data_IF_286059404633
#
_entry.id   IF_286059404633
#
_cell.length_a   1.000
_cell.length_b   1.000
_cell.length_c   1.000
_cell.angle_alpha   90.00
_cell.angle_beta   90.00
_cell.angle_gamma   90.00
#
_symmetry.space_group_name_H-M   'P 1'
#
loop_
_entity.id
_entity.type
_entity.pdbx_description
1 polymer ?
#
# COMPACT_ATOMS: atom_id res chain seq x y z
N UNK A 1 -28.13 -10.82 4.96
CA UNK A 1 -26.82 -10.22 4.75
C UNK A 1 -27.04 -9.59 3.42
N UNK A 2 -26.37 -8.76 3.12
CA UNK A 2 -26.44 -7.75 1.42
C UNK A 2 -25.62 -9.04 1.10
N UNK A 3 -26.25 -9.45 -0.40
CA UNK A 3 -25.80 -9.87 -1.62
C UNK A 3 -23.59 -9.95 -1.66
N UNK A 4 -23.68 -8.72 -1.52
CA UNK A 4 -22.61 -7.88 -1.89
C UNK A 4 -21.40 -8.18 -1.09
N UNK A 5 -21.67 -8.77 0.40
CA UNK A 5 -20.70 -9.71 1.05
C UNK A 5 -19.80 -10.99 0.83
N UNK A 6 -20.75 -11.24 0.00
CA UNK A 6 -20.08 -12.94 -0.80
C UNK A 6 -19.20 -12.50 -2.02
N UNK A 7 -19.26 -11.30 -2.07
CA UNK A 7 -18.41 -10.89 -3.86
C UNK A 7 -17.51 -10.07 -3.87
N UNK A 8 -17.36 -9.40 -2.16
CA UNK A 8 -16.36 -8.33 -1.67
C UNK A 8 -14.83 -8.85 -1.63
N UNK A 9 -13.70 -8.26 -2.18
CA UNK A 9 -12.63 -9.16 -2.16
C UNK A 9 -12.22 -10.34 -2.52
N UNK A 10 -13.56 -10.88 -3.87
CA UNK A 10 -13.27 -12.71 -3.97
C UNK A 10 -12.16 -12.55 -5.67
N UNK A 11 -12.20 -11.48 -6.41
CA UNK A 11 -11.00 -12.03 -7.56
C UNK A 11 -9.34 -11.29 -6.67
N UNK A 12 -9.23 -10.35 -5.91
CA UNK A 12 -8.27 -9.13 -4.74
C UNK A 12 -8.64 -8.59 -3.95
N UNK A 13 -7.38 -8.15 -3.26
CA UNK A 13 -7.52 -7.23 -2.19
C UNK A 13 -6.97 -5.96 -2.44
N UNK A 14 -6.60 -5.63 -3.52
CA UNK A 14 -5.84 -4.40 -3.94
C UNK A 14 -7.00 -3.43 -3.78
N UNK A 15 -8.22 -3.12 -3.43
CA UNK A 15 -9.10 -2.11 -3.11
C UNK A 15 -9.67 -2.19 -1.44
N UNK A 16 -8.75 -3.10 -0.72
CA UNK A 16 -9.50 -3.99 0.34
C UNK A 16 -9.47 -2.27 1.51
N UNK A 17 -10.81 -2.22 2.20
CA UNK A 17 -10.64 -0.60 3.11
C UNK A 17 -10.71 0.41 2.12
N UNK A 18 -10.71 0.09 0.88
CA UNK A 18 -10.77 1.85 0.17
C UNK A 18 -12.29 2.33 0.11
N UNK A 19 -12.80 3.18 0.07
CA UNK A 19 -13.91 3.92 -0.24
C UNK A 19 -13.61 4.38 -1.77
N UNK A 20 -14.82 4.43 -2.73
CA UNK A 20 -15.11 4.93 -3.99
C UNK A 20 -15.85 5.70 -4.23
N UNK A 21 -15.72 7.09 -4.23
CA UNK A 21 -17.14 7.78 -4.67
C UNK A 21 -17.13 7.46 -6.11
N UNK A 22 -18.34 6.56 -6.69
CA UNK A 22 -18.78 6.55 -8.33
C UNK A 22 -19.65 7.33 -8.47
N UNK A 23 -19.28 8.68 -9.43
CA UNK A 23 -20.46 9.72 -10.30
C UNK A 23 -20.93 8.55 -11.26
N UNK A 24 -21.71 8.65 -11.80
CA UNK A 24 -22.54 8.17 -12.78
C UNK A 24 -23.53 9.54 -13.19
N UNK A 25 -22.90 9.54 -14.77
CA UNK A 25 -23.44 10.46 -15.60
C UNK A 25 -24.68 10.25 -16.45
N UNK A 26 -25.45 11.02 -17.04
CA UNK A 26 -26.36 10.61 -18.19
C UNK A 26 -26.16 9.99 -19.30
N UNK A 27 -25.12 9.37 -19.51
CA UNK A 27 -24.92 8.07 -21.10
C UNK A 27 -25.31 7.06 -20.68
N UNK A 28 -25.61 7.04 -21.62
CA UNK A 28 -26.59 5.58 -22.06
C UNK A 28 -25.24 4.46 -21.54
N UNK A 29 -24.34 4.36 -21.79
CA UNK A 29 -23.03 3.46 -20.50
C UNK A 29 -23.32 3.48 -19.52
N UNK A 30 -24.30 4.01 -18.83
CA UNK A 30 -24.60 3.88 -17.21
C UNK A 30 -24.79 2.50 -16.96
N UNK A 31 -25.41 1.87 -17.53
CA UNK A 31 -25.98 0.26 -17.62
C UNK A 31 -25.28 -0.54 -17.64
N UNK A 32 -23.73 0.19 -17.59
CA UNK A 32 -22.59 -0.67 -17.17
C UNK A 32 -21.85 -0.73 -16.22
N UNK A 33 -22.60 0.98 -14.85
CA UNK A 33 -21.86 1.10 -13.94
C UNK A 33 -22.19 0.33 -12.78
N UNK A 34 -23.29 -0.93 -13.08
CA UNK A 34 -23.84 -2.17 -12.11
C UNK A 34 -22.35 -2.56 -12.05
N UNK A 35 -22.33 -3.13 -13.32
CA UNK A 35 -21.20 -4.28 -13.62
C UNK A 35 -19.60 -3.80 -13.09
N UNK A 36 -19.79 -2.58 -13.24
CA UNK A 36 -18.19 -1.92 -12.60
C UNK A 36 -18.40 -1.59 -10.84
N UNK A 37 -19.14 -1.23 -10.05
CA UNK A 37 -19.43 -1.38 -9.06
C UNK A 37 -19.30 -2.48 -8.18
N UNK A 38 -19.59 -3.98 -8.76
CA UNK A 38 -19.48 -5.08 -8.30
C UNK A 38 -17.97 -5.34 -8.60
N UNK A 39 -17.62 -4.98 -9.79
CA UNK A 39 -16.29 -5.50 -10.14
C UNK A 39 -15.19 -4.41 -9.08
N UNK A 40 -15.35 -3.48 -8.95
CA UNK A 40 -14.83 -2.75 -7.45
C UNK A 40 -14.67 -3.24 -6.30
N UNK A 41 -16.04 -3.63 -6.12
CA UNK A 41 -16.02 -4.22 -4.89
C UNK A 41 -15.57 -5.97 -4.78
N UNK A 42 -15.48 -6.70 -5.52
CA UNK A 42 -15.12 -7.96 -5.72
C UNK A 42 -13.26 -7.80 -5.45
N UNK A 43 -12.62 -6.66 -6.10
CA UNK A 43 -11.10 -6.56 -5.28
C UNK A 43 -11.33 -6.15 -4.15
N UNK A 44 -12.05 -5.51 -2.97
CA UNK A 44 -12.35 -5.37 -2.44
C UNK A 44 -13.06 -3.72 -1.70
N UNK A 45 -13.10 -3.19 -3.08
CA UNK A 45 -13.61 -1.89 -2.69
C UNK A 45 -15.18 -1.70 -1.85
N UNK A 46 -15.26 -0.22 -1.19
CA UNK A 46 -16.05 0.22 -0.41
C UNK A 46 -16.49 1.05 -1.56
N UNK A 47 -18.43 1.09 -2.17
CA UNK A 47 -18.20 2.13 -3.27
C UNK A 47 -19.56 2.86 -3.20
N UNK A 48 -19.74 3.56 -2.70
CA UNK A 48 -20.30 4.99 -2.83
C UNK A 48 -20.94 5.60 -3.99
N UNK A 49 -22.23 4.79 -4.22
CA UNK A 49 -22.61 5.97 -5.56
C UNK A 49 -23.30 7.24 -5.76
N UNK A 50 -23.25 7.78 -6.50
CA UNK A 50 -23.48 9.81 -6.67
C UNK A 50 -24.19 9.13 -8.54
N UNK A 51 -25.81 9.81 -8.53
CA UNK A 51 -26.02 9.49 -10.02
C UNK A 51 -26.46 11.51 -10.09
N UNK A 52 -26.77 11.25 -11.28
CA UNK A 52 -26.70 12.55 -12.00
C UNK A 52 -28.25 12.87 -12.04
N UNK A 53 -29.37 13.86 -12.27
CA UNK A 53 -30.74 13.56 -12.52
C UNK A 53 -30.87 12.58 -13.54
N UNK A 54 -29.92 12.52 -14.89
CA UNK A 54 -30.15 12.25 -16.27
C UNK A 54 -30.00 11.25 -15.72
N UNK A 55 -28.95 10.33 -14.99
CA UNK A 55 -28.30 8.78 -15.51
C UNK A 55 -29.87 8.00 -14.50
N UNK A 56 -30.54 8.72 -13.59
CA UNK A 56 -31.84 7.83 -13.16
C UNK A 56 -32.75 7.87 -14.59
N UNK A 57 -32.86 8.20 -15.59
CA UNK A 57 -33.84 8.19 -16.49
C UNK A 57 -33.21 6.80 -17.73
N UNK A 58 -31.59 6.64 -17.66
CA UNK A 58 -31.53 5.88 -18.13
C UNK A 58 -31.15 4.80 -17.25
N UNK A 59 -30.57 4.27 -15.49
CA UNK A 59 -30.39 3.32 -14.54
C UNK A 59 -30.79 3.68 -13.56
N UNK A 60 -32.07 2.70 -12.96
CA UNK A 60 -32.91 3.18 -11.82
C UNK A 60 -32.19 2.84 -10.61
N UNK A 61 -32.19 3.91 -9.85
CA UNK A 61 -30.97 3.74 -8.76
C UNK A 61 -30.68 2.38 -7.38
N UNK A 62 -32.43 1.66 -7.39
CA UNK A 62 -32.23 0.72 -6.68
C UNK A 62 -31.06 -0.74 -7.48
N UNK A 63 -30.61 -0.34 -8.60
CA UNK A 63 -29.44 -1.14 -9.63
C UNK A 63 -28.24 -1.34 -9.01
N UNK A 64 -27.68 0.33 -8.17
CA UNK A 64 -26.64 0.43 -7.65
C UNK A 64 -26.86 0.26 -6.52
N UNK A 65 -28.03 0.47 -5.72
CA UNK A 65 -28.58 0.65 -4.05
C UNK A 65 -27.50 -1.57 -4.36
N UNK A 66 -28.28 -2.20 -5.05
CA UNK A 66 -28.09 -3.55 -4.79
C UNK A 66 -26.40 -4.03 -5.25
N UNK A 67 -26.07 -2.96 -6.22
CA UNK A 67 -24.87 -3.23 -6.91
C UNK A 67 -23.59 -2.33 -5.55
N UNK A 68 -23.69 -2.07 -4.83
CA UNK A 68 -22.91 -1.41 -3.61
C UNK A 68 -23.30 -1.59 -2.31
N UNK A 69 -24.73 -2.31 -2.34
CA UNK A 69 -25.06 -1.86 -0.62
C UNK A 69 -25.42 -0.43 0.03
N UNK A 70 -25.20 0.30 -1.13
CA UNK A 70 -25.14 1.78 -0.49
C UNK A 70 -26.23 2.28 -1.38
N UNK A 71 -27.30 3.34 -0.55
CA UNK A 71 -28.17 4.16 -1.93
C UNK A 71 -27.91 5.06 -2.02
N UNK A 72 -27.98 5.45 -3.69
CA UNK A 72 -27.31 6.02 -4.32
C UNK A 72 -27.40 7.37 -4.00
N UNK A 73 -26.52 8.65 -3.72
CA UNK A 73 -27.04 9.97 -3.43
C UNK A 73 -27.60 10.88 -5.36
N UNK A 74 -28.43 10.97 -5.06
CA UNK A 74 -29.63 11.60 -6.38
C UNK A 74 -29.26 13.39 -5.95
N UNK A 75 -29.53 13.76 -4.82
CA UNK A 75 -29.33 14.97 -4.21
C UNK A 75 -28.92 15.36 -3.22
N UNK A 76 -27.84 16.89 -3.36
CA UNK A 76 -27.20 16.98 -1.59
C UNK A 76 -28.28 17.69 -1.10
N UNK A 77 -28.21 17.53 0.41
CA UNK A 77 -28.83 17.75 1.11
C UNK A 77 -28.41 19.06 2.22
N UNK A 78 -29.14 19.17 3.63
CA UNK A 78 -28.59 19.68 4.39
C UNK A 78 -27.35 18.84 5.32
N UNK A 79 -27.17 17.44 4.64
CA UNK A 79 -26.21 16.54 5.21
C UNK A 79 -25.22 16.78 4.71
N UNK A 80 -24.71 17.54 3.66
CA UNK A 80 -23.91 17.84 3.06
C UNK A 80 -22.46 16.59 3.05
N UNK A 81 -23.49 16.17 1.95
CA UNK A 81 -23.16 14.40 1.77
C UNK A 81 -21.37 14.75 1.10
N UNK A 82 -21.49 15.43 -0.04
CA UNK A 82 -20.23 15.83 -1.00
C UNK A 82 -18.92 16.26 0.00
N UNK A 83 -19.08 16.95 1.03
CA UNK A 83 -17.83 17.26 1.88
C UNK A 83 -17.73 16.52 3.02
N UNK A 84 -18.78 15.58 3.74
CA UNK A 84 -18.22 14.58 4.63
C UNK A 84 -18.11 12.97 3.85
N UNK A 85 -18.03 13.14 2.28
CA UNK A 85 -17.66 11.70 1.45
C UNK A 85 -15.85 12.67 0.91
N UNK A 86 -15.78 13.78 0.92
CA UNK A 86 -14.70 13.62 0.10
C UNK A 86 -13.75 15.65 0.60
N UNK A 87 -14.89 15.92 1.44
CA UNK A 87 -13.53 17.16 1.77
C UNK A 87 -12.91 16.58 2.72
N UNK A 88 -11.80 17.59 3.61
CA UNK A 88 -10.82 17.51 4.49
C UNK A 88 -11.31 17.19 6.09
N UNK A 89 -11.78 15.78 5.81
CA UNK A 89 -12.72 15.29 7.28
C UNK A 89 -12.01 14.15 7.09
N UNK A 90 -12.06 13.59 8.16
CA UNK A 90 -11.36 12.17 8.81
C UNK A 90 -12.27 10.95 8.73
N UNK A 91 -11.91 10.01 7.39
CA UNK A 91 -12.66 8.88 6.78
C UNK A 91 -13.27 9.27 5.97
N UNK A 92 -12.88 10.56 4.84
CA UNK A 92 -13.44 10.55 3.68
C UNK A 92 -12.62 9.49 2.42
N UNK A 93 -13.75 9.07 1.83
CA UNK A 93 -13.46 8.66 0.73
C UNK A 93 -12.21 8.32 -0.17
N UNK A 94 -11.41 7.53 -0.58
CA UNK A 94 -10.47 7.79 -1.23
C UNK A 94 -9.94 8.22 -2.41
N UNK A 95 -11.08 8.22 -3.45
CA UNK A 95 -11.09 8.61 -5.01
C UNK A 95 -12.17 8.69 -5.40
N UNK A 96 -12.75 9.49 -6.19
CA UNK A 96 -13.87 10.03 -6.86
C UNK A 96 -13.31 9.32 -8.44
N UNK A 97 -14.67 8.57 -8.61
CA UNK A 97 -14.61 7.37 -9.79
C UNK A 97 -15.65 8.56 -10.70
N UNK A 98 -15.43 8.89 -11.78
CA UNK A 98 -16.78 9.47 -13.05
C UNK A 98 -16.96 8.34 -13.68
N UNK A 99 -18.02 7.50 -13.73
CA UNK A 99 -18.19 6.48 -15.31
C UNK A 99 -19.60 6.04 -15.17
N UNK A 100 -20.19 6.60 -16.22
CA UNK A 100 -19.48 6.88 -17.65
C UNK A 100 -19.68 8.71 -17.29
N UNK A 101 -18.33 9.49 -17.92
CA UNK A 101 -18.29 10.80 -17.58
C UNK A 101 -19.35 11.11 -19.03
N UNK A 102 -19.89 12.28 -18.84
CA UNK A 102 -20.83 12.61 -20.25
C UNK A 102 -19.77 13.96 -20.80
N UNK A 103 -20.06 14.47 -22.10
CA UNK A 103 -19.21 15.65 -22.71
C UNK A 103 -19.41 17.24 -21.43
N UNK A 104 -20.99 16.67 -20.80
CA UNK A 104 -21.34 18.63 -20.33
C UNK A 104 -20.76 17.89 -18.95
N UNK A 105 -20.97 16.75 -18.53
CA UNK A 105 -19.74 16.70 -16.76
C UNK A 105 -18.87 17.26 -16.79
N UNK A 106 -17.78 16.56 -18.05
CA UNK A 106 -16.71 16.96 -18.41
C UNK A 106 -15.73 18.88 -18.48
N UNK A 107 -16.66 19.36 -18.95
CA UNK A 107 -16.85 20.72 -19.03
C UNK A 107 -16.63 21.29 -17.93
N UNK A 108 -18.15 20.95 -16.93
CA UNK A 108 -18.17 21.47 -15.88
C UNK A 108 -17.39 21.06 -14.84
N UNK A 109 -16.95 19.97 -14.76
CA UNK A 109 -15.76 19.36 -13.90
C UNK A 109 -14.32 20.51 -14.36
N UNK A 110 -14.34 20.68 -15.65
CA UNK A 110 -12.95 21.74 -15.74
C UNK A 110 -13.16 22.99 -15.29
N UNK A 111 -14.73 23.65 -15.60
CA UNK A 111 -14.77 25.21 -15.32
C UNK A 111 -15.32 25.07 -13.81
N UNK A 112 -15.11 24.03 -12.91
CA UNK A 112 -15.84 24.45 -11.33
C UNK A 112 -17.07 24.79 -11.55
N UNK A 113 -17.87 24.63 -12.52
CA UNK A 113 -19.09 24.27 -12.77
C UNK A 113 -20.19 23.25 -11.76
N UNK A 114 -20.09 23.72 -10.73
CA UNK A 114 -21.04 22.57 -9.52
C UNK A 114 -22.24 22.20 -9.22
N UNK A 115 -22.86 22.47 -10.53
CA UNK A 115 -25.00 22.39 -10.14
C UNK A 115 -25.25 20.85 -10.18
N UNK A 116 -24.97 19.96 -10.51
CA UNK A 116 -25.10 18.35 -10.20
C UNK A 116 -24.50 17.83 -8.98
N UNK A 117 -25.06 16.80 -8.18
CA UNK A 117 -24.30 15.98 -6.86
C UNK A 117 -22.86 15.54 -7.31
N UNK A 118 -22.78 14.75 -8.71
CA UNK A 118 -21.24 14.71 -9.13
C UNK A 118 -20.07 15.63 -9.20
N UNK A 119 -20.69 16.98 -9.88
CA UNK A 119 -19.83 17.84 -9.99
C UNK A 119 -19.49 18.38 -8.82
N UNK A 120 -20.69 18.67 -8.03
CA UNK A 120 -19.88 19.35 -6.66
C UNK A 120 -19.06 18.17 -6.22
N UNK A 121 -19.47 17.26 -6.10
CA UNK A 121 -18.51 16.20 -5.34
C UNK A 121 -17.02 16.18 -6.44
N UNK A 122 -17.05 16.34 -7.36
CA UNK A 122 -15.31 16.92 -7.95
C UNK A 122 -15.02 18.19 -7.60
N UNK A 123 -15.72 19.33 -7.51
CA UNK A 123 -15.41 20.66 -6.60
C UNK A 123 -14.67 20.44 -5.92
N UNK A 124 -14.99 19.72 -4.73
CA UNK A 124 -15.09 19.19 -3.18
C UNK A 124 -13.51 18.16 -3.42
N UNK A 125 -13.76 17.49 -4.76
CA UNK A 125 -12.49 16.22 -4.59
C UNK A 125 -11.38 16.90 -5.29
N UNK A 126 -11.12 18.15 -6.00
CA UNK A 126 -10.20 19.07 -6.09
C UNK A 126 -9.55 19.62 -4.97
N UNK A 127 -10.54 20.24 -4.86
CA UNK A 127 -10.44 20.78 -3.37
C UNK A 127 -9.58 20.47 -2.08
N UNK A 128 -9.87 19.10 -2.02
CA UNK A 128 -10.00 18.39 -1.15
C UNK A 128 -7.99 17.57 -1.13
N UNK A 129 -7.58 17.45 -2.62
CA UNK A 129 -6.98 16.94 -2.91
C UNK A 129 -7.16 15.46 -3.35
N UNK A 130 -8.05 14.74 -3.10
CA UNK A 130 -9.04 13.43 -3.35
C UNK A 130 -8.36 13.37 -4.69
N UNK A 131 -7.76 12.36 -5.09
CA UNK A 131 -7.59 11.59 -6.59
C UNK A 131 -8.87 11.45 -7.53
N UNK A 132 -8.68 12.01 -8.55
CA UNK A 132 -9.99 11.94 -9.52
C UNK A 132 -9.55 10.99 -10.71
N UNK A 133 -10.55 9.90 -10.96
CA UNK A 133 -10.04 9.36 -12.36
C UNK A 133 -11.72 8.86 -13.12
N UNK A 134 -11.39 9.81 -14.15
CA UNK A 134 -12.44 9.85 -15.66
C UNK A 134 -12.50 8.93 -16.40
N UNK A 135 -13.98 8.49 -16.66
CA UNK A 135 -14.01 8.00 -17.72
C UNK A 135 -15.44 7.99 -18.67
N UNK A 136 -14.77 8.48 -19.96
CA UNK A 136 -15.72 9.28 -20.96
C UNK A 136 -16.56 8.44 -21.55
N UNK A 137 -17.65 8.74 -21.54
CA UNK A 137 -18.53 7.58 -22.84
C UNK A 137 -19.59 8.54 -23.64
N UNK A 138 -19.49 9.29 -24.61
CA UNK A 138 -20.15 10.14 -25.91
C UNK A 138 -19.89 9.91 -27.12
N UNK A 139 -20.28 10.69 -28.04
CA UNK A 139 -20.38 10.73 -29.19
C UNK A 139 -18.52 10.96 -29.66
N UNK A 140 -17.98 10.69 -30.74
CA UNK A 140 -16.70 11.05 -30.92
C UNK A 140 -16.61 12.54 -31.41
N UNK A 141 -17.61 12.84 -31.98
CA UNK A 141 -17.68 14.28 -32.40
C UNK A 141 -17.42 14.97 -31.03
N UNK A 142 -18.12 14.91 -29.97
CA UNK A 142 -18.36 15.51 -28.72
C UNK A 142 -17.15 15.76 -28.00
N UNK A 143 -16.19 14.21 -28.21
CA UNK A 143 -15.16 14.21 -27.13
C UNK A 143 -13.91 15.09 -27.93
N UNK A 144 -14.08 15.02 -29.56
CA UNK A 144 -12.83 15.85 -30.69
C UNK A 144 -13.38 17.32 -30.64
N UNK A 145 -14.54 17.50 -30.08
CA UNK A 145 -15.04 19.25 -30.49
C UNK A 145 -13.68 19.75 -29.33
N UNK A 146 -13.57 20.91 -30.00
CA UNK A 146 -12.07 21.74 -29.63
C UNK A 146 -12.36 22.11 -28.36
N UNK A 147 -13.61 22.91 -27.91
CA UNK A 147 -13.34 23.17 -26.00
C UNK A 147 -13.86 22.06 -25.22
N UNK A 148 -14.15 20.53 -25.67
CA UNK A 148 -13.99 19.58 -24.87
C UNK A 148 -13.12 19.45 -24.31
N UNK A 149 -12.36 19.08 -25.84
CA UNK A 149 -10.96 18.39 -26.06
C UNK A 149 -9.93 19.61 -24.61
N UNK A 150 -10.08 20.93 -24.65
CA UNK A 150 -9.38 21.60 -24.39
C UNK A 150 -9.55 21.63 -22.33
N UNK A 151 -11.06 21.40 -22.51
CA UNK A 151 -11.43 20.85 -20.89
C UNK A 151 -10.62 19.19 -20.44
N UNK A 152 -10.23 18.41 -21.30
CA UNK A 152 -9.93 17.77 -20.90
C UNK A 152 -8.28 17.58 -20.55
N UNK A 153 -7.91 18.53 -21.68
CA UNK A 153 -6.23 18.86 -21.15
C UNK A 153 -6.09 19.92 -20.12
N UNK A 154 -7.40 20.72 -19.45
CA UNK A 154 -7.26 20.91 -18.17
C UNK A 154 -7.46 20.02 -16.84
N UNK A 155 -8.19 19.00 -17.39
CA UNK A 155 -8.72 18.42 -16.39
C UNK A 155 -7.11 17.38 -15.85
N UNK A 156 -6.49 16.70 -17.05
CA UNK A 156 -4.99 16.15 -16.75
C UNK A 156 -4.55 17.24 -16.25
N UNK A 157 -4.20 18.40 -16.98
CA UNK A 157 -2.75 18.70 -16.82
C UNK A 157 -2.68 20.03 -15.61
N UNK A 158 -3.56 20.45 -15.42
CA UNK A 158 -4.07 20.99 -14.13
C UNK A 158 -4.58 20.57 -12.99
N UNK A 159 -5.60 19.92 -13.03
CA UNK A 159 -6.21 19.15 -11.89
C UNK A 159 -6.09 17.66 -11.33
N UNK A 160 -4.91 17.18 -12.27
CA UNK A 160 -4.69 15.68 -11.87
C UNK A 160 -4.86 14.89 -11.98
N UNK A 161 -6.49 15.11 -12.79
CA UNK A 161 -7.19 13.60 -13.00
C UNK A 161 -6.41 12.48 -13.85
N UNK A 162 -6.85 11.60 -13.82
CA UNK A 162 -5.99 9.95 -14.30
C UNK A 162 -7.71 9.94 -15.51
N UNK A 163 -6.89 10.14 -16.76
CA UNK A 163 -8.29 10.01 -17.79
C UNK A 163 -8.27 8.35 -18.31
N UNK A 164 -9.07 8.06 -18.11
CA UNK A 164 -8.99 6.89 -18.90
C UNK A 164 -9.97 6.84 -20.60
N UNK A 165 -8.70 6.61 -21.23
CA UNK A 165 -9.20 6.47 -23.03
C UNK A 165 -10.19 5.68 -23.10
N UNK A 166 -11.40 6.07 -23.75
CA UNK A 166 -12.24 5.44 -24.28
C UNK A 166 -12.42 4.44 -25.19
N UNK A 167 -13.20 4.06 -25.70
CA UNK A 167 -12.42 2.73 -27.17
C UNK A 167 -14.03 3.26 -28.40
N UNK A 168 -12.29 3.79 -29.23
CA UNK A 168 -13.31 4.29 -30.01
C UNK A 168 -13.68 3.14 -30.90
N UNK A 169 -14.93 3.15 -31.52
CA UNK A 169 -15.28 2.22 -32.37
C UNK A 169 -16.99 2.90 -32.77
N UNK A 170 -17.72 2.64 -33.99
CA UNK A 170 -18.46 3.06 -34.83
C UNK A 170 -18.57 4.71 -34.68
N UNK A 171 -17.73 5.77 -34.47
CA UNK A 171 -18.06 7.04 -34.51
C UNK A 171 -18.23 7.05 -33.07
N UNK A 172 -18.16 6.39 -32.21
CA UNK A 172 -18.14 6.61 -30.67
C UNK A 172 -17.10 5.98 -29.85
N UNK A 173 -16.84 7.12 -28.58
CA UNK A 173 -16.07 7.23 -27.76
C UNK A 173 -16.93 6.42 -26.82
N UNK A 174 -16.96 5.00 -27.02
CA UNK A 174 -17.66 3.91 -26.12
C UNK A 174 -17.35 4.17 -24.66
N UNK A 175 -17.72 4.18 -23.38
CA UNK A 175 -16.68 3.45 -22.32
C UNK A 175 -15.70 2.46 -22.85
N UNK A 176 -14.81 2.94 -22.03
CA UNK A 176 -14.01 1.81 -21.51
C UNK A 176 -14.10 0.58 -20.84
N UNK A 177 -13.67 -0.50 -21.21
CA UNK A 177 -14.16 -1.86 -20.49
C UNK A 177 -13.83 -1.61 -19.01
N UNK A 178 -14.87 -2.11 -18.16
CA UNK A 178 -15.13 -2.64 -16.68
C UNK A 178 -13.45 -2.88 -15.95
N UNK A 179 -12.80 -3.80 -16.81
CA UNK A 179 -11.52 -4.21 -16.23
C UNK A 179 -10.34 -3.18 -16.25
N UNK A 180 -10.78 -2.26 -17.45
CA UNK A 180 -9.62 -1.03 -17.29
C UNK A 180 -9.92 0.06 -16.48
N UNK A 181 -10.85 0.53 -16.55
CA UNK A 181 -11.29 1.33 -15.58
C UNK A 181 -10.65 0.86 -14.02
N UNK A 182 -10.84 -0.27 -13.42
CA UNK A 182 -10.54 -1.01 -12.26
C UNK A 182 -9.47 -0.94 -12.35
N UNK A 183 -8.53 -1.07 -13.20
CA UNK A 183 -6.85 -1.41 -13.11
C UNK A 183 -6.69 0.24 -13.42
N UNK A 184 -6.97 1.03 -13.48
CA UNK A 184 -6.92 2.44 -13.67
C UNK A 184 -7.07 3.10 -11.86
N UNK A 185 -8.09 2.72 -11.72
CA UNK A 185 -8.42 3.25 -10.10
C UNK A 185 -7.36 2.60 -9.02
N UNK A 186 -7.13 1.34 -9.47
CA UNK A 186 -6.29 0.03 -8.77
C UNK A 186 -4.90 1.19 -8.76
N UNK A 187 -4.67 1.45 -9.78
CA UNK A 187 -2.61 2.10 -10.38
C UNK A 187 -2.96 3.27 -9.69
N UNK A 188 -3.97 4.31 -9.26
CA UNK A 188 -3.98 5.48 -9.20
C UNK A 188 -4.17 5.51 -7.49
N UNK A 189 -5.00 4.30 -6.85
CA UNK A 189 -4.69 4.14 -5.20
C UNK A 189 -3.43 3.92 -5.12
N UNK A 190 -2.83 3.12 -5.62
CA UNK A 190 -1.42 2.14 -5.51
C UNK A 190 -0.71 2.96 -5.16
N UNK A 191 -0.47 4.43 -5.34
CA UNK A 191 0.22 5.57 -5.23
C UNK A 191 0.19 6.28 -4.04
N UNK A 192 -1.04 6.22 -3.61
CA UNK A 192 -1.75 7.34 -2.35
C UNK A 192 -1.91 6.11 -1.28
N UNK A 193 -1.57 6.63 -0.50
CA UNK A 193 -1.49 5.53 1.23
C UNK A 193 -3.03 5.82 1.34
N UNK A 194 -3.63 4.83 2.08
CA UNK A 194 -5.20 4.91 2.22
C UNK A 194 -5.91 6.17 3.18
N UNK A 195 -6.44 7.11 3.08
CA UNK A 195 -6.75 8.74 3.90
C UNK A 195 -6.75 8.60 5.73
N UNK A 196 -6.61 7.11 5.80
CA UNK A 196 -6.73 7.54 7.56
C UNK A 196 -6.42 5.75 8.20
N UNK A 197 -5.30 5.69 8.05
CA UNK A 197 -4.45 4.31 8.42
C UNK A 197 -4.18 4.78 9.51
N UNK A 198 -3.59 3.67 10.56
CA UNK A 198 -2.84 4.31 11.77
C UNK A 198 -1.28 4.34 11.61
N UNK A 199 -0.77 3.82 10.08
CA UNK A 199 0.43 4.34 9.53
C UNK A 199 0.68 5.70 8.68
N UNK A 200 -0.50 6.08 8.19
CA UNK A 200 -0.85 7.61 8.04
C UNK A 200 0.89 8.67 8.00
N UNK A 201 1.14 9.06 6.96
CA UNK A 201 2.72 9.56 7.09
C UNK A 201 4.00 9.01 7.36
N UNK A 202 3.49 7.79 8.21
CA UNK A 202 4.98 7.28 7.93
C UNK A 202 5.62 6.35 6.82
N UNK A 203 6.83 6.20 6.90
CA UNK A 203 7.43 5.97 5.96
C UNK A 203 8.38 4.67 6.47
N UNK A 204 7.99 3.25 5.96
CA UNK A 204 8.51 2.00 6.30
C UNK A 204 9.60 1.65 5.02
N UNK A 205 10.14 0.56 5.23
CA UNK A 205 11.18 -0.26 4.71
C UNK A 205 10.60 -1.51 4.50
N UNK A 206 10.71 -2.13 3.73
CA UNK A 206 10.96 -3.71 3.78
C UNK A 206 11.74 -4.33 2.82
N UNK A 207 11.97 -5.13 3.58
CA UNK A 207 13.77 -5.63 2.47
C UNK A 207 12.93 -7.26 2.40
N UNK A 208 12.71 -7.93 1.25
CA UNK A 208 12.15 -8.64 0.74
C UNK A 208 12.79 -9.63 -0.63
N UNK A 209 12.40 -11.18 -0.75
CA UNK A 209 13.42 -11.74 -1.65
C UNK A 209 14.71 -12.61 -0.98
N UNK A 210 15.38 -12.73 -1.58
CA UNK A 210 16.81 -13.60 -1.24
C UNK A 210 17.95 -13.25 -1.83
N UNK A 211 19.58 -13.07 -1.43
CA UNK A 211 20.28 -12.57 -2.52
C UNK A 211 20.77 -14.43 -2.96
N UNK A 212 21.61 -13.45 -3.85
CA UNK A 212 21.88 -14.74 -4.94
C UNK A 212 23.32 -14.57 -4.96
N UNK A 213 24.82 -15.25 -4.92
CA UNK A 213 26.15 -14.70 -4.51
C UNK A 213 26.76 -16.06 -5.58
N UNK A 214 27.71 -15.18 -6.84
CA UNK A 214 27.72 -16.21 -8.01
C UNK A 214 28.99 -16.98 -7.45
N UNK A 215 28.21 -18.15 -8.10
CA UNK A 215 29.79 -19.61 -7.89
C UNK A 215 30.77 -19.47 -9.19
N UNK A 216 29.73 -18.96 -10.58
CA UNK A 216 30.34 -19.04 -11.34
C UNK A 216 29.66 -18.28 -12.65
N UNK A 217 29.56 -18.05 -13.73
CA UNK A 217 28.48 -17.08 -14.35
C UNK A 217 27.11 -17.74 -14.91
N UNK A 218 27.19 -18.82 -14.25
CA UNK A 218 26.29 -19.41 -14.58
C UNK A 218 25.10 -19.90 -13.54
N UNK A 219 26.26 -20.06 -12.59
CA UNK A 219 25.58 -20.88 -11.16
C UNK A 219 25.75 -19.85 -9.89
N UNK A 220 24.70 -19.85 -8.77
CA UNK A 220 24.38 -18.81 -7.97
C UNK A 220 24.55 -19.94 -6.54
N UNK A 221 24.85 -19.34 -5.46
CA UNK A 221 24.46 -19.87 -4.06
C UNK A 221 23.40 -18.73 -3.80
N UNK A 222 22.34 -19.68 -3.31
CA UNK A 222 20.95 -18.56 -2.95
C UNK A 222 20.10 -19.80 -1.90
N UNK A 223 19.21 -18.91 -0.81
CA UNK A 223 18.00 -19.43 -0.17
C UNK A 223 16.82 -19.35 -1.03
N UNK A 224 16.24 -20.46 -0.61
CA UNK A 224 14.61 -21.01 -1.01
C UNK A 224 14.14 -19.63 -0.19
N UNK A 225 13.63 -18.79 -1.53
CA UNK A 225 12.33 -17.77 -0.85
C UNK A 225 12.15 -16.82 -2.16
N UNK A 226 11.30 -17.02 -2.26
CA UNK A 226 9.92 -16.25 -3.29
C UNK A 226 9.66 -15.10 -3.12
N UNK A 227 10.04 -14.42 -2.01
CA UNK A 227 10.08 -13.16 -1.89
C UNK A 227 8.45 -12.78 -1.35
N UNK A 228 7.24 -13.90 -1.38
CA UNK A 228 5.53 -13.36 -1.35
C UNK A 228 5.48 -12.76 0.26
N UNK A 229 6.16 -13.23 1.01
CA UNK A 229 6.08 -12.67 2.45
C UNK A 229 6.14 -11.66 2.96
N UNK A 230 7.67 -11.19 2.23
CA UNK A 230 7.78 -9.39 2.23
C UNK A 230 6.59 -8.78 1.23
N UNK A 231 6.07 -9.43 0.24
CA UNK A 231 5.01 -8.43 -0.29
C UNK A 231 4.07 -8.26 0.26
N UNK A 232 3.53 -9.48 0.91
CA UNK A 232 2.72 -9.67 1.34
C UNK A 232 1.91 -8.65 2.77
N UNK A 233 3.48 -8.49 3.35
CA UNK A 233 3.95 -7.16 4.63
C UNK A 233 3.52 -5.86 3.66
N UNK A 234 4.31 -5.78 3.29
CA UNK A 234 4.32 -4.65 2.14
C UNK A 234 2.87 -4.03 2.00
N UNK A 235 2.41 -4.75 1.13
CA UNK A 235 1.06 -4.79 0.70
C UNK A 235 0.18 -4.41 1.70
N UNK A 236 -0.12 -4.92 2.87
CA UNK A 236 -0.66 -4.86 4.61
C UNK A 236 -0.17 -3.36 5.05
N UNK A 237 0.97 -3.38 5.07
CA UNK A 237 2.09 -1.56 5.19
C UNK A 237 1.02 -1.07 4.63
N UNK A 238 1.32 -0.62 3.27
CA UNK A 238 0.59 0.36 2.43
C UNK A 238 -1.11 0.29 2.51
N UNK A 239 -1.69 -0.41 3.04
CA UNK A 239 -3.08 -0.58 3.23
C UNK A 239 -3.16 0.05 4.33
N UNK A 240 -2.38 -0.02 5.97
CA UNK A 240 -2.47 0.68 6.68
C UNK A 240 -2.00 2.29 6.52
N UNK A 241 -1.81 2.89 5.67
CA UNK A 241 -1.12 3.98 5.26
C UNK A 241 0.20 4.17 5.08
N UNK A 242 0.83 2.99 5.39
CA UNK A 242 1.99 3.84 5.15
C UNK A 242 2.97 4.23 3.72
N UNK A 243 3.87 4.90 3.60
CA UNK A 243 4.65 5.04 2.21
C UNK A 243 5.89 3.87 2.33
N UNK A 244 5.21 3.14 2.07
CA UNK A 244 6.00 1.20 1.84
C UNK A 244 7.56 1.76 0.73
N UNK A 245 8.75 1.84 1.47
CA UNK A 245 9.90 1.55 0.28
C UNK A 245 10.25 -0.02 0.22
N UNK A 246 10.34 -1.08 -0.99
CA UNK A 246 10.27 -2.38 -1.45
C UNK A 246 11.74 -2.28 -1.51
N UNK A 247 12.73 -3.03 -0.96
CA UNK A 247 14.00 -3.56 -1.29
C UNK A 247 13.64 -4.96 -1.71
N UNK A 248 13.98 -5.47 -2.85
CA UNK A 248 13.94 -7.08 -3.58
C UNK A 248 14.89 -7.41 -4.17
N UNK A 249 14.93 -9.05 -3.75
CA UNK A 249 15.65 -9.85 -4.75
C UNK A 249 15.09 -9.73 -5.98
N UNK A 250 16.32 -10.25 -7.11
CA UNK A 250 16.20 -10.24 -8.43
C UNK A 250 14.76 -11.59 -8.51
N UNK A 251 15.29 -12.41 -7.74
CA UNK A 251 14.59 -13.83 -8.05
C UNK A 251 13.78 -13.91 -7.43
N UNK A 252 12.89 -13.24 -6.68
CA UNK A 252 11.75 -12.83 -6.19
C UNK A 252 10.70 -12.52 -7.15
N UNK A 253 9.05 -12.86 -6.63
CA UNK A 253 7.85 -12.10 -7.85
C UNK A 253 8.09 -10.59 -7.83
N UNK A 254 7.13 -10.90 -8.88
CA UNK A 254 7.17 -9.19 -9.27
C UNK A 254 6.14 -8.34 -7.86
N UNK A 255 7.11 -6.71 -7.71
CA UNK A 255 6.09 -5.80 -7.20
C UNK A 255 4.90 -5.81 -7.78
N UNK A 256 3.65 -5.52 -6.85
CA UNK A 256 2.41 -5.32 -7.34
C UNK A 256 2.67 -3.90 -7.58
N UNK A 257 1.93 -3.24 -8.43
CA UNK A 257 1.90 -1.98 -9.48
C UNK A 257 1.94 -0.93 -8.43
N UNK A 258 1.55 -0.98 -7.40
CA UNK A 258 1.27 0.15 -5.50
C UNK A 258 2.81 0.31 -4.94
N UNK A 259 3.70 -1.03 -4.91
CA UNK A 259 5.01 -0.89 -4.30
C UNK A 259 5.90 -1.06 -5.39
N UNK A 260 5.60 -0.98 -6.70
CA UNK A 260 6.47 -0.94 -7.90
C UNK A 260 7.45 0.13 -8.15
N UNK A 261 6.55 1.49 -7.81
CA UNK A 261 7.62 2.83 -7.98
C UNK A 261 8.23 3.06 -7.12
N UNK A 262 7.88 2.20 -5.66
CA UNK A 262 8.98 2.59 -4.87
C UNK A 262 10.09 1.22 -4.35
N UNK A 263 10.16 0.41 -5.37
CA UNK A 263 10.58 -1.29 -5.15
C UNK A 263 12.75 -0.71 -5.89
N UNK A 264 13.12 -1.46 -5.16
CA UNK A 264 14.68 -1.46 -5.60
C UNK A 264 15.26 -2.74 -5.63
N UNK A 265 15.42 -3.06 -6.48
CA UNK A 265 15.94 -4.28 -6.80
C UNK A 265 17.70 -4.52 -6.13
N UNK A 266 17.70 -5.47 -5.59
CA UNK A 266 19.33 -5.45 -5.35
C UNK A 266 19.59 -7.11 -5.78
N UNK A 267 20.49 -7.85 -5.67
CA UNK A 267 21.12 -9.41 -6.02
C UNK A 267 22.09 -9.59 -5.22
N UNK A 268 22.95 -9.17 -4.68
CA UNK A 268 23.84 -10.26 -4.05
C UNK A 268 23.83 -9.36 -2.96
N UNK A 269 24.76 -10.03 -1.68
CA UNK A 269 24.61 -9.29 -0.56
C UNK A 269 25.89 -7.91 -0.24
N UNK A 270 26.36 -7.66 -1.15
CA UNK A 270 27.25 -6.03 -1.38
C UNK A 270 26.56 -5.32 -1.77
N UNK A 271 25.12 -6.08 -2.71
CA UNK A 271 24.25 -4.75 -3.64
C UNK A 271 23.08 -4.19 -2.13
N UNK A 272 22.40 -5.43 -1.55
CA UNK A 272 22.12 -4.97 0.36
C UNK A 272 22.71 -4.24 1.57
N UNK A 273 24.28 -4.26 1.44
CA UNK A 273 25.37 -3.44 2.02
C UNK A 273 25.38 -2.15 1.79
N UNK A 274 25.35 -1.79 0.30
CA UNK A 274 24.98 -0.40 -0.60
C UNK A 274 24.10 0.08 -0.51
N UNK A 275 22.88 -0.41 -0.48
CA UNK A 275 21.50 0.11 0.07
C UNK A 275 21.37 0.77 1.09
N UNK A 276 21.97 -0.38 2.50
CA UNK A 276 21.90 -0.14 3.90
C UNK A 276 22.99 1.42 4.09
N UNK A 277 23.80 1.66 3.35
CA UNK A 277 24.96 2.87 3.46
C UNK A 277 24.23 4.05 2.84
N UNK A 278 22.88 4.14 2.57
CA UNK A 278 22.02 5.35 2.47
C UNK A 278 21.44 5.41 3.68
N UNK A 279 21.00 7.05 3.56
CA UNK A 279 19.84 7.44 4.34
C UNK A 279 18.58 6.99 4.77
N UNK A 280 18.97 6.14 5.97
CA UNK A 280 17.40 5.47 6.52
C UNK A 280 16.85 5.95 7.57
N UNK A 281 17.45 7.36 8.05
CA UNK A 281 17.03 7.75 9.39
C UNK A 281 15.13 8.46 9.21
N UNK A 282 14.99 8.83 7.50
CA UNK A 282 13.38 8.44 7.30
C UNK A 282 12.52 8.04 7.86
N UNK A 283 12.79 6.35 8.22
CA UNK A 283 11.51 5.29 8.24
C UNK A 283 11.78 4.82 9.71
N UNK A 284 10.46 4.75 9.75
CA UNK A 284 9.51 5.02 11.13
C UNK A 284 10.09 3.24 11.71
N UNK A 285 9.70 2.83 10.69
CA UNK A 285 9.95 0.52 10.62
C UNK A 285 10.98 0.30 9.49
N UNK A 286 11.38 -0.37 9.72
CA UNK A 286 12.27 -1.54 9.17
C UNK A 286 11.68 -2.83 9.45
N UNK A 287 11.05 -3.87 7.80
CA UNK A 287 10.88 -5.17 7.91
C UNK A 287 11.87 -6.10 7.12
N UNK A 288 12.55 -6.97 7.66
CA UNK A 288 13.74 -7.91 6.99
C UNK A 288 13.09 -9.19 6.74
N UNK A 289 11.97 -9.57 6.05
CA UNK A 289 11.38 -11.01 5.58
C UNK A 289 12.14 -11.39 4.78
N UNK A 290 13.61 -10.65 4.30
CA UNK A 290 14.80 -10.93 3.12
C UNK A 290 14.94 -12.46 3.58
N UNK A 291 15.90 -13.15 2.75
CA UNK A 291 16.54 -14.38 3.14
C UNK A 291 17.88 -14.62 2.69
N UNK A 292 18.49 -13.76 3.31
CA UNK A 292 19.78 -13.16 3.15
C UNK A 292 20.96 -14.31 3.18
N UNK A 293 21.69 -14.63 2.08
CA UNK A 293 22.65 -15.27 2.58
C UNK A 293 23.57 -15.73 3.29
N UNK A 294 24.35 -15.97 4.38
CA UNK A 294 25.49 -16.02 5.58
C UNK A 294 26.41 -16.37 4.69
N UNK A 295 26.47 -16.99 3.72
CA UNK A 295 28.15 -17.01 3.04
C UNK A 295 28.03 -16.81 1.61
N UNK A 296 29.21 -17.12 1.28
CA UNK A 296 29.23 -16.61 -0.62
C UNK A 296 30.85 -17.51 -0.82
N UNK A 297 30.91 -17.91 -1.76
CA UNK A 297 32.04 -18.53 -2.59
C UNK A 297 32.60 -17.47 -3.36
N UNK A 298 34.01 -17.71 -3.84
CA UNK A 298 35.01 -16.57 -4.36
C UNK A 298 34.56 -16.99 -5.72
N UNK A 299 33.79 -15.92 -7.11
CA UNK A 299 33.28 -16.51 -8.10
C UNK A 299 34.52 -17.20 -9.05
N UNK A 300 33.84 -18.04 -9.89
CA UNK A 300 35.37 -18.48 -10.91
C UNK A 300 35.08 -17.72 -12.03
N UNK A 301 35.65 -16.77 -12.95
CA UNK A 301 35.84 -16.11 -13.99
C UNK A 301 35.27 -17.29 -15.54
N UNK A 302 35.17 -18.11 -15.35
CA UNK A 302 34.84 -19.02 -15.97
C UNK A 302 33.49 -19.92 -15.78
N UNK A 303 33.06 -20.56 -16.46
CA UNK A 303 31.68 -21.75 -16.39
C UNK A 303 32.83 -23.17 -15.89
N UNK A 304 32.47 -23.10 -14.59
CA UNK A 304 33.16 -24.53 -14.30
C UNK A 304 32.55 -25.85 -14.95
N UNK A 305 33.67 -26.95 -15.62
CA UNK A 305 32.97 -28.07 -15.71
C UNK A 305 32.71 -28.47 -14.92
N UNK A 306 31.69 -29.36 -15.35
CA UNK A 306 30.58 -30.38 -14.86
C UNK A 306 31.61 -31.74 -14.47
N UNK A 307 32.72 -32.22 -15.03
CA UNK A 307 33.07 -33.49 -15.34
C UNK A 307 33.64 -34.19 -14.31
N UNK A 308 34.70 -32.97 -12.87
CA UNK A 308 34.95 -33.33 -11.51
C UNK A 308 33.77 -33.13 -10.68
N UNK A 309 34.26 -33.88 -9.30
CA UNK A 309 33.26 -32.96 -8.53
C UNK A 309 34.18 -31.77 -7.95
N UNK A 310 33.34 -30.73 -7.11
CA UNK A 310 33.35 -29.19 -7.21
C UNK A 310 33.35 -29.22 -5.72
N UNK A 311 34.92 -28.57 -4.88
CA UNK A 311 34.74 -28.23 -3.26
C UNK A 311 34.85 -26.70 -3.73
N UNK A 312 33.88 -26.49 -2.67
CA UNK A 312 33.49 -24.70 -2.80
C UNK A 312 33.66 -24.83 -1.13
N UNK A 313 34.88 -23.19 -1.00
CA UNK A 313 35.17 -22.62 -0.19
C UNK A 313 34.02 -21.48 0.32
N UNK A 314 33.53 -21.67 1.50
CA UNK A 314 32.13 -20.82 1.77
C UNK A 314 32.57 -19.77 2.71
N UNK A 315 32.79 -18.68 2.70
CA UNK A 315 33.64 -17.41 3.60
C UNK A 315 32.17 -16.95 4.15
N UNK A 316 32.34 -16.58 5.16
CA UNK A 316 31.17 -16.02 6.01
C UNK A 316 30.82 -14.64 5.56
N UNK A 317 29.51 -13.91 5.51
CA UNK A 317 29.54 -12.60 5.23
C UNK A 317 29.22 -11.76 6.44
N UNK A 318 28.88 -10.62 6.67
CA UNK A 318 28.88 -9.62 7.52
C UNK A 318 27.21 -9.51 7.34
N UNK A 319 27.03 -9.08 9.31
CA UNK A 319 24.93 -9.09 8.91
C UNK A 319 24.14 -7.92 8.54
N UNK A 320 23.71 -8.17 7.43
CA UNK A 320 23.31 -6.47 6.80
C UNK A 320 22.54 -5.93 8.15
N UNK A 321 21.33 -6.52 8.40
CA UNK A 321 20.92 -6.36 9.76
C UNK A 321 21.27 -5.61 10.67
N UNK A 322 22.86 -5.71 10.80
CA UNK A 322 23.24 -4.75 11.80
C UNK A 322 23.87 -3.62 10.82
N UNK A 323 24.11 -3.29 9.57
CA UNK A 323 24.10 -2.38 8.98
C UNK A 323 23.06 -1.54 9.04
N UNK A 324 21.51 -1.95 8.57
CA UNK A 324 20.66 -1.40 8.64
C UNK A 324 20.38 -0.78 10.00
N UNK A 325 20.48 -1.30 10.98
CA UNK A 325 20.46 -1.21 12.75
C UNK A 325 21.09 -0.17 12.63
N UNK A 326 22.35 0.53 12.83
CA UNK A 326 23.12 1.38 12.15
C UNK A 326 22.74 2.85 11.58
N UNK A 327 22.21 2.57 10.22
CA UNK A 327 21.92 3.24 9.65
C UNK A 327 20.41 4.01 10.31
N UNK A 328 19.60 3.21 10.40
CA UNK A 328 18.05 3.49 11.27
C UNK A 328 18.44 3.53 12.82
N UNK A 329 18.73 4.06 13.13
CA UNK A 329 18.90 3.61 15.07
C UNK A 329 17.60 3.63 15.45
N UNK A 330 16.35 4.65 15.28
CA UNK A 330 15.34 4.84 15.81
C UNK A 330 13.95 4.13 15.50
N UNK A 331 14.34 3.64 13.85
CA UNK A 331 13.21 2.61 13.44
C UNK A 331 13.02 1.19 14.28
N UNK A 332 11.44 1.11 14.04
CA UNK A 332 10.98 -0.30 15.00
C UNK A 332 11.63 -1.11 14.02
N UNK A 333 12.54 -2.37 14.19
CA UNK A 333 13.32 -2.80 13.80
C UNK A 333 12.33 -4.66 13.94
N UNK A 334 11.80 -4.87 12.99
CA UNK A 334 11.63 -6.06 12.55
C UNK A 334 12.39 -7.69 11.95
N UNK A 335 12.33 -8.11 12.64
CA UNK A 335 13.48 -9.12 12.16
C UNK A 335 12.66 -10.39 11.55
N UNK A 336 13.39 -11.59 11.16
CA UNK A 336 12.74 -12.63 10.98
C UNK A 336 13.49 -13.65 10.62
N UNK A 337 13.45 -14.69 11.18
CA UNK A 337 14.07 -16.13 11.82
C UNK A 337 13.28 -17.48 11.20
N UNK A 338 13.73 -18.34 10.60
CA UNK A 338 13.41 -19.12 10.15
C UNK A 338 14.22 -20.28 11.31
N UNK A 339 13.86 -21.24 11.41
CA UNK A 339 14.64 -22.30 11.95
C UNK A 339 14.17 -23.79 12.06
N UNK A 340 14.62 -24.71 11.94
CA UNK A 340 14.63 -26.26 11.54
C UNK A 340 14.50 -27.17 12.88
N UNK A 341 14.40 -26.78 14.24
CA UNK A 341 14.42 -27.35 15.19
C UNK A 341 13.43 -26.38 15.81
N UNK A 342 12.16 -27.23 16.32
CA UNK A 342 10.91 -26.61 17.00
C UNK A 342 11.30 -26.13 18.35
N UNK A 343 12.38 -27.14 19.02
CA UNK A 343 12.27 -26.64 20.14
C UNK A 343 13.73 -25.00 20.45
N UNK A 344 14.11 -25.08 19.52
CA UNK A 344 15.33 -23.93 19.27
C UNK A 344 14.58 -22.79 18.98
N UNK A 345 13.31 -22.71 18.38
CA UNK A 345 12.84 -21.78 17.46
C UNK A 345 12.69 -20.62 18.38
N UNK A 346 11.76 -20.35 19.58
CA UNK A 346 12.00 -19.32 20.59
C UNK A 346 12.97 -18.79 21.08
N UNK A 347 13.89 -20.11 21.70
CA UNK A 347 15.25 -19.42 22.14
C UNK A 347 16.00 -18.45 21.19
N UNK A 348 16.21 -19.28 19.60
CA UNK A 348 17.09 -18.27 19.00
C UNK A 348 16.17 -17.38 18.46
N UNK A 349 14.72 -16.69 18.62
CA UNK A 349 14.19 -15.77 17.99
C UNK A 349 14.49 -15.06 19.02
N UNK A 350 14.53 -15.11 20.29
CA UNK A 350 14.73 -14.24 21.88
C UNK A 350 16.21 -13.83 21.79
N UNK A 351 17.33 -14.93 21.20
CA UNK A 351 18.34 -14.22 20.97
C UNK A 351 18.65 -13.46 19.91
N UNK A 352 18.13 -13.25 18.80
CA UNK A 352 18.08 -12.42 17.65
C UNK A 352 17.42 -10.60 18.03
N UNK A 353 16.33 -11.01 18.92
CA UNK A 353 15.86 -9.70 19.62
C UNK A 353 17.13 -8.89 20.24
N UNK A 354 18.26 -9.47 20.94
CA UNK A 354 19.01 -8.80 22.27
C UNK A 354 20.51 -8.71 20.72
N UNK A 355 21.24 -9.17 19.68
CA UNK A 355 21.73 -9.65 19.12
C UNK A 355 21.70 -8.38 17.71
N UNK A 356 20.54 -8.03 17.38
CA UNK A 356 20.33 -7.28 16.40
C UNK A 356 19.57 -5.01 16.89
N UNK A 357 19.20 -5.82 18.59
CA UNK A 357 18.37 -4.31 18.83
C UNK A 357 17.46 -4.42 18.70
N UNK A 358 16.65 -5.85 17.78
CA UNK A 358 15.37 -5.84 17.05
C UNK A 358 14.18 -5.54 18.20
N UNK A 359 12.65 -4.61 17.84
CA UNK A 359 11.95 -4.68 18.51
C UNK A 359 11.18 -5.97 18.36
N UNK A 360 10.83 -6.92 17.64
CA UNK A 360 10.40 -7.79 17.01
C UNK A 360 10.88 -8.63 16.44
N UNK A 361 10.53 -9.99 16.20
CA UNK A 361 11.41 -11.17 15.75
C UNK A 361 10.14 -11.94 15.15
N UNK A 362 9.70 -12.15 14.01
CA UNK A 362 8.78 -12.86 13.41
C UNK A 362 9.55 -14.57 13.12
N UNK A 363 9.03 -15.48 14.01
CA UNK A 363 9.63 -16.81 14.01
C UNK A 363 8.42 -17.99 13.56
N UNK A 364 9.73 -18.65 12.86
CA UNK A 364 8.56 -19.75 11.83
C UNK A 364 9.41 -21.04 11.69
N UNK A 365 9.13 -22.02 11.43
CA UNK A 365 9.93 -23.42 11.13
C UNK A 365 10.04 -23.14 9.69
N UNK A 366 11.50 -23.84 9.34
CA UNK A 366 12.03 -23.87 7.65
C UNK A 366 10.89 -24.49 6.90
N UNK A 367 10.02 -25.27 7.47
CA UNK A 367 9.03 -26.32 6.39
C UNK A 367 8.23 -25.32 5.77
N UNK A 368 7.98 -24.27 6.72
CA UNK A 368 7.10 -23.23 5.98
C UNK A 368 7.70 -22.51 4.44
N UNK A 369 8.92 -22.62 4.06
CA UNK A 369 9.59 -21.71 2.85
C UNK A 369 8.57 -22.68 1.84
N UNK A 370 8.20 -21.51 1.04
CA UNK A 370 7.46 -21.75 -0.81
C UNK A 370 6.37 -22.52 -0.34
N UNK A 371 5.46 -22.97 1.37
CA UNK A 371 4.48 -23.20 1.11
C UNK A 371 3.18 -22.05 1.69
N UNK A 372 2.06 -22.48 1.66
CA UNK A 372 1.01 -21.16 1.57
C UNK A 372 0.82 -20.97 2.93
N UNK A 373 0.12 -22.13 4.03
CA UNK A 373 0.49 -21.89 5.25
C UNK A 373 1.63 -21.83 6.14
N UNK A 374 1.34 -21.35 7.06
CA UNK A 374 2.78 -20.95 7.55
C UNK A 374 1.97 -21.12 8.86
N UNK A 375 2.95 -21.17 10.54
CA UNK A 375 2.87 -20.98 11.73
C UNK A 375 4.05 -20.02 11.97
N UNK A 376 3.51 -18.99 12.45
CA UNK A 376 4.21 -17.60 12.78
C UNK A 376 4.44 -17.30 14.16
N UNK A 377 5.17 -16.98 15.35
CA UNK A 377 5.60 -16.49 16.47
C UNK A 377 5.94 -15.20 16.25
N UNK A 378 5.30 -14.43 17.17
CA UNK A 378 5.87 -13.15 16.70
C UNK A 378 5.94 -12.59 18.46
N UNK A 379 7.54 -12.49 18.54
CA UNK A 379 7.97 -12.34 19.97
C UNK A 379 8.55 -10.86 19.99
N UNK A 380 8.69 -10.00 20.97
CA UNK A 380 9.34 -9.25 21.61
C UNK A 380 9.79 -9.55 22.91
N UNK A 381 9.87 -8.39 23.54
CA UNK A 381 10.99 -8.41 24.78
C UNK A 381 9.68 -9.39 26.25
N UNK A 382 8.54 -8.40 26.20
CA UNK A 382 7.63 -8.67 26.79
C UNK A 382 6.31 -9.95 26.53
N UNK A 383 6.26 -10.52 25.78
CA UNK A 383 5.61 -11.69 25.38
C UNK A 383 5.47 -12.22 23.80
N UNK A 384 5.48 -13.69 23.68
CA UNK A 384 5.06 -14.11 21.81
C UNK A 384 3.48 -14.73 21.43
N UNK A 385 3.65 -13.99 20.69
CA UNK A 385 1.97 -14.27 20.07
C UNK A 385 2.09 -15.64 18.83
N UNK A 386 1.27 -16.56 18.64
CA UNK A 386 1.36 -17.39 17.55
C UNK A 386 0.06 -17.10 16.97
N UNK A 387 0.66 -16.91 15.65
CA UNK A 387 -0.48 -16.94 14.53
C UNK A 387 -0.25 -18.20 13.63
N UNK A 388 -1.67 -19.11 13.34
CA UNK A 388 -1.00 -20.34 12.47
C UNK A 388 -2.53 -20.03 11.12
N UNK A 389 -1.98 -20.60 10.11
CA UNK A 389 -3.38 -20.64 8.92
C UNK A 389 -2.68 -20.18 7.76
N UNK A 390 -3.24 -19.82 6.33
CA UNK A 390 -2.92 -19.09 5.39
C UNK A 390 -2.29 -18.01 5.36
N UNK A 391 -0.91 -18.08 4.60
CA UNK A 391 -0.17 -16.67 4.53
C UNK A 391 -0.23 -15.84 4.69
N UNK A 392 -1.30 -14.85 3.76
CA UNK A 392 -2.41 -14.21 3.17
C UNK A 392 -3.19 -13.95 4.15
N UNK A 393 -3.53 -14.68 5.09
CA UNK A 393 -4.18 -14.64 6.99
C UNK A 393 -3.26 -13.42 7.63
N UNK A 394 -2.03 -14.83 8.02
CA UNK A 394 -1.61 -14.72 8.86
C UNK A 394 -0.63 -13.53 8.59
N UNK A 395 -0.08 -13.04 7.89
CA UNK A 395 0.93 -11.85 8.01
C UNK A 395 0.48 -10.59 8.11
N UNK A 396 -0.34 -10.49 7.58
CA UNK A 396 -1.93 -8.70 7.73
C UNK A 396 -1.70 -8.92 9.70
N UNK A 397 -2.39 -10.41 10.25
CA UNK A 397 -2.14 -10.00 11.31
C UNK A 397 -1.16 -9.76 12.28
N UNK A 398 -0.03 -10.40 11.62
CA UNK A 398 1.26 -9.94 12.47
C UNK A 398 1.59 -8.54 12.24
N UNK A 399 1.23 -8.01 11.04
CA UNK A 399 1.42 -6.30 10.93
C UNK A 399 0.43 -5.62 11.96
N UNK A 400 -0.94 -6.02 11.90
CA UNK A 400 -1.63 -5.31 12.71
C UNK A 400 -1.43 -5.37 14.26
N UNK A 401 -0.85 -6.57 14.49
CA UNK A 401 0.32 -6.95 15.96
C UNK A 401 1.22 -6.10 16.37
N UNK A 402 2.05 -5.98 15.35
CA UNK A 402 3.36 -4.79 15.49
C UNK A 402 2.91 -3.38 15.61
N UNK A 403 2.13 -3.21 15.03
CA UNK A 403 1.68 -1.83 14.80
C UNK A 403 0.96 -1.14 15.99
N UNK A 404 -0.19 -2.29 16.68
CA UNK A 404 -0.83 -2.07 18.00
C UNK A 404 0.07 -1.77 18.78
N UNK A 405 0.94 -2.50 18.70
CA UNK A 405 2.45 -2.75 20.06
C UNK A 405 3.06 -1.43 19.86
N UNK A 406 3.73 -1.12 18.62
CA UNK A 406 4.46 0.02 18.39
C UNK A 406 3.72 1.68 19.09
N UNK A 407 2.36 1.40 18.44
CA UNK A 407 1.37 2.68 19.08
C UNK A 407 1.51 2.82 20.32
N UNK A 408 1.11 1.64 20.90
CA UNK A 408 1.36 1.72 22.70
C UNK A 408 2.37 2.24 23.23
N UNK A 409 3.62 1.60 22.47
CA UNK A 409 4.58 2.17 23.17
C UNK A 409 4.91 3.88 23.33
N UNK A 410 4.83 4.59 22.02
CA UNK A 410 4.97 5.60 21.44
C UNK A 410 3.66 6.69 22.44
N UNK A 411 2.44 6.25 22.83
CA UNK A 411 1.26 6.49 23.90
C UNK A 411 2.33 6.58 25.63
N UNK A 412 2.83 5.37 25.54
CA UNK A 412 3.48 5.84 27.12
C UNK A 412 4.54 6.22 27.14
N UNK A 413 5.34 6.54 25.93
CA UNK A 413 6.59 7.19 26.07
C UNK A 413 6.48 8.98 25.99
N UNK A 414 5.00 9.24 25.42
CA UNK A 414 4.91 11.13 25.78
C UNK A 414 4.29 11.08 26.65
N UNK A 415 2.86 9.86 28.30
CA UNK A 415 2.70 9.90 28.82
C UNK A 415 3.41 10.16 30.67
N UNK A 416 5.17 9.88 30.08
CA UNK A 416 5.89 10.24 31.32
C UNK A 416 6.18 11.64 31.52
N UNK A 417 5.93 12.48 32.80
CA UNK A 417 6.05 13.72 32.79
C UNK A 417 7.60 13.96 32.71
N UNK A 418 8.06 15.19 31.82
CA UNK A 418 9.09 15.56 31.98
C UNK A 418 9.81 15.66 33.48
N UNK A 419 10.71 15.45 33.70
CA UNK A 419 11.79 15.78 34.63
C UNK A 419 11.84 17.33 35.20
N UNK A 420 11.92 17.54 36.06
CA UNK A 420 11.40 18.80 36.82
C UNK A 420 12.80 19.37 36.16
N UNK A 421 12.92 20.49 36.00
CA UNK A 421 14.43 21.59 35.82
C UNK A 421 14.14 21.65 37.22
N UNK A 422 15.89 21.22 37.61
CA UNK A 422 16.32 22.06 38.78
C UNK A 422 15.80 23.72 39.33
N UNK A 423 15.15 24.33 40.09
CA UNK A 423 15.30 25.75 40.20
C UNK A 423 16.67 25.92 40.76
N UNK A 424 17.41 26.93 40.06
CA UNK A 424 18.15 27.23 40.13
C UNK A 424 18.04 28.41 41.81
N UNK A 425 18.38 28.03 42.77
CA UNK A 425 18.66 28.56 43.85
C UNK A 425 19.18 30.30 43.62
N UNK A 426 17.58 31.25 43.96
CA UNK A 426 18.20 32.77 43.44
C UNK A 426 19.38 32.84 44.98
N UNK A 427 20.36 33.75 44.34
CA UNK A 427 21.50 34.02 45.09
C UNK A 427 21.16 35.02 45.84
N UNK A 428 20.96 35.05 47.52
CA UNK A 428 20.86 36.07 48.38
C UNK A 428 21.73 37.17 47.85
N UNK A 429 21.32 38.18 47.54
CA UNK A 429 21.77 39.78 47.61
C UNK A 429 22.50 40.06 49.36
N UNK A 430 23.74 40.39 49.35
CA UNK A 430 24.11 40.36 50.61
C UNK A 430 23.46 42.04 50.85
N UNK A 431 23.48 42.31 52.42
CA UNK A 431 22.66 43.59 52.99
C UNK A 431 24.02 44.19 53.33
N UNK A 432 24.27 45.42 52.58
CA UNK A 432 24.91 46.19 53.08
C UNK A 432 24.82 46.91 54.52
N UNK A 433 25.82 47.41 55.25
CA UNK A 433 25.89 48.04 56.44
C UNK A 433 26.11 49.73 56.13
N UNK A 434 25.73 50.30 56.54
CA UNK A 434 25.50 51.83 57.46
C UNK A 434 24.47 52.66 56.09
#
# INVERSE_FOLDING_TARGET
MHPLGNIRGTLSRHLEGRTIVLGVAGSIAAVKSVELARELARHGADVVPVMSEAATRILHPDALEFATGHKPILRLTGAVEHVALLGQVKGKADLLLVAPATANTVSKMALGIDDTPITTCATVAFGSRTPVVVAPAMHEVMLDHPIVAAHRKTLIDHLGVTWVEPLREESKAKLADVEAIVEAVIHRLATTPPNSGPLDGQAVLVVSGATEEAIDPVRILTNRSSGRSGLLIATELHRLGAHVTLWQGRGGQDAPGHLASNAKSFTTHADLLRLAKGDLSRYTQVWMPAAIGDFAATPAPQKISGDKPLRLELKPLGKVIAAIRKAAPQATLVAFKAESDPKQLLARARQRLKDHGAQFVVANLADSFGADATEAHLVNAARVQRFKGAKAQVLPQVVAAVVAATAASSRRASARPRPATPRTKAARKPKGRS
#
